data_IF_838848593896
#
_entry.id   IF_838848593896
#
_cell.length_a   1.000
_cell.length_b   1.000
_cell.length_c   1.000
_cell.angle_alpha   90.00
_cell.angle_beta   90.00
_cell.angle_gamma   90.00
#
_symmetry.space_group_name_H-M   'P 1'
#
loop_
_entity.id
_entity.type
_entity.pdbx_description
1 polymer ?
#
# COMPACT_ATOMS: atom_id res chain seq x y z
N UNK A 1 -1.34 10.82 1.60
CA UNK A 1 -1.60 10.14 3.19
C UNK A 1 -0.57 8.55 3.18
N UNK A 2 -0.20 8.75 4.78
CA UNK A 2 0.53 7.60 4.56
C UNK A 2 0.35 6.22 5.55
N UNK A 3 -0.01 5.11 4.81
CA UNK A 3 -0.98 3.83 6.06
C UNK A 3 0.16 3.18 6.70
N UNK A 4 1.54 3.52 6.40
CA UNK A 4 2.17 2.94 7.42
C UNK A 4 2.62 3.38 8.61
N UNK A 5 2.58 5.22 8.50
CA UNK A 5 2.31 6.03 10.19
C UNK A 5 1.02 5.82 10.70
N UNK A 6 0.14 5.83 10.39
CA UNK A 6 -1.69 5.22 9.88
C UNK A 6 -1.80 4.58 11.32
N UNK A 7 -1.39 3.19 10.22
CA UNK A 7 -1.16 1.45 10.64
C UNK A 7 -0.62 1.63 12.63
N UNK A 8 0.80 2.03 12.33
CA UNK A 8 1.00 2.40 13.53
C UNK A 8 1.27 2.87 14.39
N UNK A 9 0.95 3.55 14.61
CA UNK A 9 0.28 4.67 14.86
C UNK A 9 -1.44 4.78 15.83
N UNK A 10 -2.12 3.90 14.91
CA UNK A 10 -3.55 3.49 15.49
C UNK A 10 -3.58 1.93 16.22
N UNK A 11 -3.10 0.75 15.35
CA UNK A 11 -2.93 -0.67 15.39
C UNK A 11 -4.60 -1.07 14.83
N UNK A 12 -5.36 -0.06 13.68
CA UNK A 12 -6.60 -0.64 12.80
C UNK A 12 -5.99 -0.40 11.77
N UNK A 13 -7.19 -0.78 10.22
CA UNK A 13 -6.73 -0.94 9.69
C UNK A 13 -7.43 0.98 9.03
N UNK A 14 -6.51 1.59 8.34
CA UNK A 14 -6.81 2.91 7.95
C UNK A 14 -7.95 2.75 6.64
N UNK A 15 -8.31 1.33 6.56
CA UNK A 15 -9.05 1.61 4.98
C UNK A 15 -10.76 2.26 5.18
N UNK A 16 -11.09 2.24 6.85
CA UNK A 16 -12.41 3.04 6.91
C UNK A 16 -12.07 4.47 6.60
N UNK A 17 -11.74 5.15 7.50
CA UNK A 17 -10.61 6.46 7.32
C UNK A 17 -10.60 6.92 5.91
N UNK A 18 -10.01 5.93 5.32
CA UNK A 18 -10.12 6.06 3.56
C UNK A 18 -11.15 6.37 3.01
N UNK A 19 -12.24 5.32 3.56
CA UNK A 19 -13.55 5.41 2.77
C UNK A 19 -14.04 6.46 2.90
N UNK A 20 -14.47 7.42 4.26
CA UNK A 20 -14.87 8.32 4.91
C UNK A 20 -14.31 9.97 4.41
N UNK A 21 -12.98 9.61 4.30
CA UNK A 21 -12.48 10.70 3.71
C UNK A 21 -11.50 10.93 2.27
N UNK A 22 -12.43 9.82 1.52
CA UNK A 22 -11.44 9.91 0.26
C UNK A 22 -11.33 11.03 -0.64
N UNK A 23 -12.33 11.95 -0.40
CA UNK A 23 -12.30 12.76 -1.50
C UNK A 23 -11.76 14.28 -0.98
N UNK A 24 -11.31 14.33 0.19
CA UNK A 24 -9.92 15.02 0.79
C UNK A 24 -8.46 14.69 0.32
N UNK A 25 -8.70 13.43 0.22
CA UNK A 25 -7.38 12.63 -0.10
C UNK A 25 -6.88 12.94 -0.84
N UNK A 26 -6.10 12.94 -1.71
CA UNK A 26 -4.83 13.92 -2.72
C UNK A 26 -3.93 12.94 -3.69
N UNK A 27 -3.78 11.38 -2.69
CA UNK A 27 -2.40 10.78 -2.82
C UNK A 27 -2.38 9.95 -1.28
N UNK A 28 -2.30 8.46 -1.92
CA UNK A 28 -1.82 7.67 -1.06
C UNK A 28 -0.82 6.63 -1.21
N UNK A 29 0.15 6.66 -0.34
CA UNK A 29 1.85 6.22 -0.57
C UNK A 29 1.50 4.51 0.18
N UNK A 30 1.84 4.01 -0.83
CA UNK A 30 1.76 2.50 -0.54
C UNK A 30 3.58 1.73 -0.19
N UNK A 31 3.70 1.53 0.41
CA UNK A 31 4.27 0.69 1.42
C UNK A 31 3.98 -0.28 2.03
N UNK A 32 4.59 -1.17 2.13
CA UNK A 32 4.53 -2.50 2.78
C UNK A 32 5.56 -2.73 3.92
N UNK A 33 5.10 -3.12 5.11
CA UNK A 33 6.69 -3.29 6.26
C UNK A 33 6.05 -4.76 7.41
N UNK A 34 6.70 -5.31 7.79
CA UNK A 34 6.42 -5.96 9.26
C UNK A 34 5.71 -5.42 10.40
N UNK A 35 4.84 -5.95 10.99
CA UNK A 35 4.53 -5.11 12.25
C UNK A 35 5.33 -4.51 13.54
N UNK A 36 4.97 -3.64 14.21
CA UNK A 36 5.54 -3.17 14.80
C UNK A 36 7.25 -2.24 14.57
N UNK A 37 6.88 -1.34 13.19
CA UNK A 37 7.63 -0.91 12.14
C UNK A 37 9.14 -1.94 12.05
N UNK A 38 8.81 -2.70 11.62
CA UNK A 38 9.54 -3.64 11.30
C UNK A 38 9.83 -3.39 9.86
N UNK A 39 10.73 -4.19 9.39
CA UNK A 39 11.40 -3.97 8.07
C UNK A 39 10.56 -3.60 7.01
N UNK A 40 11.07 -3.02 6.14
CA UNK A 40 10.32 -2.61 4.49
C UNK A 40 10.36 -3.99 4.03
N UNK A 41 9.06 -4.81 3.07
CA UNK A 41 9.06 -5.48 2.47
C UNK A 41 8.08 -5.35 1.12
N UNK A 42 8.60 -6.01 -0.11
CA UNK A 42 7.60 -5.61 -1.23
C UNK A 42 6.31 -6.00 -0.98
N UNK A 43 5.31 -5.23 -1.46
CA UNK A 43 3.81 -5.31 -1.42
C UNK A 43 3.34 -6.54 -1.40
N UNK A 44 2.73 -7.02 -0.75
CA UNK A 44 1.95 -8.17 -0.25
C UNK A 44 2.62 -9.21 0.61
N UNK A 45 3.92 -8.57 1.12
CA UNK A 45 4.41 -9.46 1.51
C UNK A 45 4.75 -9.03 3.20
N UNK A 46 4.74 -7.93 3.58
CA UNK A 46 4.78 -7.53 4.94
C UNK A 46 3.52 -7.46 5.91
N UNK A 47 3.06 -7.04 6.93
CA UNK A 47 1.71 -6.91 7.51
C UNK A 47 0.94 -6.24 7.63
N UNK A 48 1.33 -4.98 6.30
CA UNK A 48 -0.10 -3.96 5.86
C UNK A 48 -1.15 -4.19 5.40
N UNK A 49 -2.05 -3.66 6.15
CA UNK A 49 -3.56 -4.26 5.16
C UNK A 49 -3.72 -3.67 4.03
N UNK A 50 -2.60 -3.44 2.93
CA UNK A 50 -3.08 -3.10 1.83
C UNK A 50 -3.04 -3.65 0.62
N UNK A 51 -4.04 -5.12 0.67
CA UNK A 51 -4.89 -5.78 -0.13
C UNK A 51 -6.17 -5.54 0.69
N UNK A 52 -6.77 -5.16 1.79
CA UNK A 52 -8.11 -4.73 2.15
C UNK A 52 -7.97 -3.01 1.59
N UNK A 53 -7.26 -2.68 1.58
CA UNK A 53 -7.55 -0.96 0.77
C UNK A 53 -7.31 -0.80 -0.30
N UNK A 54 -6.28 -1.66 -1.18
CA UNK A 54 -6.74 -1.78 -2.61
C UNK A 54 -8.84 -2.55 -3.11
N UNK A 55 -8.76 -3.61 -2.11
CA UNK A 55 -10.08 -3.93 -2.73
C UNK A 55 -10.86 -3.23 -2.21
N UNK A 56 -11.04 -2.28 -0.95
CA UNK A 56 -11.90 -1.37 -0.67
C UNK A 56 -12.08 -0.26 -2.03
N UNK A 57 -10.96 -0.02 -2.46
CA UNK A 57 -11.02 1.47 -3.54
C UNK A 57 -11.46 0.69 -4.64
N UNK A 58 -11.44 -0.65 -5.08
CA UNK A 58 -12.44 -1.09 -6.29
C UNK A 58 -13.58 -1.30 -6.01
N UNK A 59 -14.27 -1.63 -4.57
CA UNK A 59 -15.50 -2.00 -4.40
C UNK A 59 -16.46 -0.57 -4.24
N UNK A 60 -15.65 0.55 -3.35
CA UNK A 60 -16.52 1.54 -3.56
C UNK A 60 -16.16 2.96 -4.72
N UNK A 61 -15.26 2.02 -6.17
CA UNK A 61 -15.18 3.04 -7.05
C UNK A 61 -14.76 4.07 -7.19
N UNK A 62 -13.49 4.21 -5.76
CA UNK A 62 -13.04 5.46 -5.23
C UNK A 62 -12.03 5.86 -6.53
N UNK A 63 -11.80 7.36 -6.77
CA UNK A 63 -10.55 7.54 -7.99
C UNK A 63 -9.64 8.09 -6.66
N UNK A 64 -8.89 7.31 -6.21
CA UNK A 64 -7.71 6.92 -4.99
C UNK A 64 -7.04 7.07 -5.46
N UNK A 65 -5.58 8.20 -6.41
CA UNK A 65 -4.35 7.84 -6.50
C UNK A 65 -3.35 7.40 -5.43
N UNK A 66 -2.87 6.22 -5.90
CA UNK A 66 -1.99 5.69 -5.31
C UNK A 66 -0.61 5.85 -5.78
N UNK A 67 0.67 6.34 -4.89
CA UNK A 67 1.99 6.17 -5.32
C UNK A 67 2.90 5.29 -4.71
N UNK A 68 3.67 4.31 -5.31
CA UNK A 68 4.26 3.56 -4.70
C UNK A 68 5.59 3.77 -4.17
N UNK A 69 5.75 3.63 -2.88
CA UNK A 69 7.43 4.12 -2.25
C UNK A 69 8.17 2.78 -2.24
N UNK A 70 9.07 2.62 -2.70
CA UNK A 70 9.80 1.36 -2.92
C UNK A 70 10.88 1.61 -1.57
N UNK A 71 10.29 1.49 0.26
CA UNK A 71 11.36 1.74 1.04
C UNK A 71 11.38 0.36 1.35
N UNK A 72 12.01 -0.96 0.63
CA UNK A 72 12.98 -1.83 1.25
C UNK A 72 14.20 -2.58 -0.08
N UNK A 73 15.39 -2.90 0.86
CA UNK A 73 16.24 -3.32 0.30
C UNK A 73 16.08 -4.39 -0.71
N UNK A 74 16.49 -3.40 -2.17
CA UNK A 74 16.76 -3.95 -3.60
C UNK A 74 17.14 -5.74 -2.90
N UNK A 75 16.78 -6.76 -3.23
CA UNK A 75 17.34 -7.96 -3.36
C UNK A 75 18.64 -8.05 -4.38
N UNK A 76 20.08 -8.64 -3.78
CA UNK A 76 20.13 -9.29 -5.02
C UNK A 76 19.94 -9.93 -5.98
N UNK A 77 20.54 -9.23 -7.10
CA UNK A 77 20.38 -9.99 -8.10
C UNK A 77 18.77 -8.99 -9.13
N UNK A 78 18.52 -7.89 -8.41
CA UNK A 78 17.25 -7.33 -8.67
C UNK A 78 17.62 -5.71 -8.53
N UNK A 79 17.33 -4.97 -9.44
CA UNK A 79 16.81 -3.48 -9.56
C UNK A 79 15.90 -2.48 -9.33
N UNK A 80 15.91 -1.43 -9.00
CA UNK A 80 14.93 -0.45 -8.36
C UNK A 80 13.70 -0.62 -9.65
N UNK A 81 13.39 -0.84 -10.57
CA UNK A 81 12.58 -0.80 -11.55
C UNK A 81 11.88 -2.31 -11.50
N UNK A 82 12.82 -3.33 -11.44
CA UNK A 82 12.30 -4.51 -11.44
C UNK A 82 11.45 -4.78 -10.42
N UNK A 83 11.72 -4.17 -9.10
CA UNK A 83 10.65 -4.25 -8.14
C UNK A 83 9.85 -3.26 -7.96
N UNK A 84 9.67 -1.91 -8.79
CA UNK A 84 8.60 -1.21 -8.78
C UNK A 84 7.59 -1.98 -10.11
N UNK A 85 8.03 -2.83 -10.96
CA UNK A 85 7.32 -3.49 -11.54
C UNK A 85 6.39 -4.56 -11.01
N UNK A 86 6.95 -4.74 -9.83
CA UNK A 86 6.56 -6.31 -8.64
C UNK A 86 5.34 -5.21 -8.51
N UNK A 87 5.60 -4.15 -8.00
CA UNK A 87 4.59 -3.61 -6.94
C UNK A 87 4.04 -3.21 -7.54
N UNK A 88 3.75 -2.40 -9.14
CA UNK A 88 2.64 -2.22 -9.73
C UNK A 88 1.58 -3.50 -10.43
N UNK A 89 2.46 -4.98 -10.28
CA UNK A 89 1.70 -5.88 -10.89
C UNK A 89 1.00 -6.31 -9.39
N UNK A 90 1.55 -6.12 -8.57
CA UNK A 90 0.42 -6.49 -7.66
C UNK A 90 -0.73 -5.55 -7.18
N UNK A 91 -0.19 -4.19 -7.56
CA UNK A 91 -1.34 -3.23 -7.55
C UNK A 91 -2.78 -3.67 -8.64
N UNK A 92 -2.14 -3.82 -9.49
CA UNK A 92 -3.05 -4.18 -11.18
C UNK A 92 -3.79 -5.46 -10.90
N UNK A 93 -3.49 -6.62 -9.94
CA UNK A 93 -3.62 -7.84 -9.57
C UNK A 93 -5.19 -7.38 -8.81
N UNK A 94 -5.01 -6.75 -8.00
CA UNK A 94 -5.93 -6.00 -6.62
C UNK A 94 -6.84 -5.54 -7.46
N UNK A 95 -6.78 -4.71 -8.19
CA UNK A 95 -7.71 -3.28 -9.14
C UNK A 95 -8.34 -4.16 -10.28
N UNK A 96 -7.52 -5.47 -10.73
CA UNK A 96 -8.74 -5.82 -12.12
C UNK A 96 -9.14 -7.00 -11.93
N UNK A 97 -9.07 -8.00 -10.41
CA UNK A 97 -10.06 -8.99 -10.30
C UNK A 97 -11.43 -8.84 -9.40
#
# INVERSE_FOLDING_TARGET
MDIRHSFASNGFSPAEWIKENHTRITHVHLKDCKANQGQGMPLGQGDTPLKEILLMTRRETHDLKTTIELEYRIPEGSNALAEISKCEEYCMQMLEG
#
